data_IF_710560045371
#
_entry.id   IF_710560045371
#
_cell.length_a   1.000
_cell.length_b   1.000
_cell.length_c   1.000
_cell.angle_alpha   90.00
_cell.angle_beta   90.00
_cell.angle_gamma   90.00
#
_symmetry.space_group_name_H-M   'P 1'
#
loop_
_entity.id
_entity.type
_entity.pdbx_description
1 polymer ?
#
# COMPACT_ATOMS: atom_id res chain seq x y z
N UNK A 1 3.91 16.63 23.21
CA UNK A 1 3.04 15.43 23.55
C UNK A 1 2.57 16.10 22.16
N UNK A 2 3.21 15.23 21.14
CA UNK A 2 2.95 15.64 19.23
C UNK A 2 1.45 14.93 19.26
N UNK A 3 1.03 14.97 17.92
CA UNK A 3 0.02 14.49 17.63
C UNK A 3 0.47 13.22 16.87
N UNK A 4 1.30 12.42 17.05
CA UNK A 4 1.06 11.21 16.84
C UNK A 4 0.41 9.92 16.64
N UNK A 5 -1.14 10.30 16.79
CA UNK A 5 -2.34 10.00 16.74
C UNK A 5 -2.71 8.49 16.25
N UNK A 6 -3.40 7.92 17.14
CA UNK A 6 -3.38 6.54 17.18
C UNK A 6 -3.95 6.59 16.05
N UNK A 7 -3.29 5.00 15.21
CA UNK A 7 -3.86 4.81 13.92
C UNK A 7 -5.25 4.74 13.97
N UNK A 8 -5.98 5.11 13.02
CA UNK A 8 -7.78 5.16 13.11
C UNK A 8 -8.18 3.61 13.39
N UNK A 9 -9.06 3.29 13.45
CA UNK A 9 -9.20 1.53 13.68
C UNK A 9 -9.69 1.60 12.26
N UNK A 10 -9.99 2.10 10.70
CA UNK A 10 -10.11 1.89 9.51
C UNK A 10 -8.66 1.53 9.30
N UNK A 11 -7.88 2.06 9.90
CA UNK A 11 -6.69 1.85 9.44
C UNK A 11 -5.47 1.03 9.75
N UNK A 12 -6.30 0.21 11.16
CA UNK A 12 -5.87 -1.33 11.62
C UNK A 12 -6.86 -2.18 11.32
N UNK A 13 -7.77 -2.23 10.89
CA UNK A 13 -8.44 -2.84 10.15
C UNK A 13 -7.88 -3.18 8.85
N UNK A 14 -7.43 -2.61 8.22
CA UNK A 14 -6.47 -2.67 6.88
C UNK A 14 -5.14 -3.41 7.07
N UNK A 15 -4.80 -2.96 7.97
CA UNK A 15 -2.98 -3.56 8.23
C UNK A 15 -3.78 -5.50 8.69
N UNK A 16 -4.53 -5.32 9.43
CA UNK A 16 -5.10 -7.03 9.63
C UNK A 16 -5.50 -7.72 8.49
N UNK A 17 -6.04 -6.94 7.51
CA UNK A 17 -6.34 -7.45 5.87
C UNK A 17 -5.55 -7.55 5.29
N UNK A 18 -4.48 -6.61 5.60
CA UNK A 18 -3.09 -6.46 4.54
C UNK A 18 -2.16 -6.71 5.30
N UNK A 19 -1.72 -7.74 6.27
CA UNK A 19 -0.63 -8.07 6.92
C UNK A 19 1.40 -7.10 6.74
N UNK A 20 1.20 -7.33 5.68
CA UNK A 20 2.43 -6.54 4.90
C UNK A 20 2.64 -4.93 5.47
N UNK A 21 1.46 -4.25 5.43
CA UNK A 21 1.17 -2.93 6.08
C UNK A 21 1.63 -2.49 7.42
N UNK A 22 2.02 -3.73 8.40
CA UNK A 22 2.20 -3.55 9.44
C UNK A 22 3.77 -3.63 9.36
N UNK A 23 4.59 -4.33 8.26
CA UNK A 23 6.00 -4.32 8.25
C UNK A 23 6.11 -3.33 7.84
N UNK A 24 5.66 -2.04 7.38
CA UNK A 24 5.93 -1.15 6.75
C UNK A 24 5.45 0.10 7.54
N UNK A 25 5.59 1.05 8.69
CA UNK A 25 5.16 1.56 9.71
C UNK A 25 4.91 2.74 9.00
N UNK A 26 5.77 3.31 7.60
CA UNK A 26 5.46 4.37 6.76
C UNK A 26 3.70 4.29 5.94
N UNK A 27 3.96 2.93 5.59
CA UNK A 27 2.69 2.77 4.88
C UNK A 27 1.16 2.89 5.36
N UNK A 28 0.88 2.48 6.69
CA UNK A 28 -0.28 2.78 7.34
C UNK A 28 -0.02 4.25 8.09
N UNK A 29 1.19 4.83 8.04
CA UNK A 29 0.83 6.59 8.28
C UNK A 29 0.41 7.14 7.33
N UNK A 30 0.76 7.00 5.56
CA UNK A 30 0.18 7.57 4.46
C UNK A 30 -0.41 7.26 4.20
N UNK A 31 -1.55 5.80 4.67
CA UNK A 31 -3.00 5.95 4.75
C UNK A 31 -4.14 6.56 5.67
N UNK A 32 -3.09 6.72 6.75
CA UNK A 32 -3.71 8.05 7.85
C UNK A 32 -3.67 8.77 7.23
N UNK A 33 -2.66 9.83 6.79
CA UNK A 33 -2.75 10.97 6.17
C UNK A 33 -3.83 11.24 5.03
N UNK A 34 -3.93 9.90 4.29
CA UNK A 34 -4.88 10.24 3.14
C UNK A 34 -6.36 10.26 3.74
N UNK A 35 -6.87 9.70 4.95
CA UNK A 35 -7.99 9.81 5.65
C UNK A 35 -8.15 11.00 6.27
N UNK A 36 -7.03 11.66 7.55
CA UNK A 36 -7.26 12.83 7.96
C UNK A 36 -6.99 14.46 6.04
N UNK A 37 -7.18 13.88 5.62
CA UNK A 37 -6.69 15.02 4.08
C UNK A 37 -8.33 14.20 3.25
N UNK A 38 -9.32 13.95 4.50
CA UNK A 38 -10.59 13.82 3.67
C UNK A 38 -10.91 12.77 2.44
N UNK A 39 -10.20 12.14 2.01
CA UNK A 39 -10.66 10.47 1.18
C UNK A 39 -11.41 9.70 1.41
N UNK A 40 -12.37 9.28 0.57
CA UNK A 40 -13.15 8.64 0.62
C UNK A 40 -12.56 6.81 1.17
N UNK A 41 -13.42 6.40 2.58
CA UNK A 41 -12.70 5.22 2.88
C UNK A 41 -12.69 4.08 1.42
N UNK A 42 -13.65 4.24 0.73
CA UNK A 42 -13.19 3.13 -0.18
C UNK A 42 -11.78 3.59 -1.18
N UNK A 43 -11.60 4.52 -1.44
CA UNK A 43 -10.32 5.42 -2.10
C UNK A 43 -9.27 4.98 -1.49
N UNK A 44 -9.28 4.74 0.11
CA UNK A 44 -8.25 4.25 1.17
C UNK A 44 -8.25 2.80 1.08
N UNK A 45 -9.01 2.23 1.29
CA UNK A 45 -9.01 0.91 0.96
C UNK A 45 -8.60 0.14 -0.38
N UNK A 46 -8.45 1.09 -1.69
CA UNK A 46 -7.99 0.74 -2.89
C UNK A 46 -6.38 1.47 -3.01
N UNK A 47 -6.08 1.92 -2.07
CA UNK A 47 -4.59 2.43 -2.02
C UNK A 47 -3.97 1.50 -1.20
N UNK A 48 -4.26 0.93 0.13
CA UNK A 48 -3.90 -0.28 0.59
C UNK A 48 -4.04 -1.44 0.24
N UNK A 49 -4.42 -2.14 -1.00
CA UNK A 49 -4.91 -2.62 -2.08
C UNK A 49 -3.42 -2.70 -2.49
N UNK A 50 -3.27 -1.35 -3.54
CA UNK A 50 -2.14 -1.46 -4.34
C UNK A 50 -0.91 -1.10 -3.82
N UNK A 51 -1.04 -0.40 -2.37
CA UNK A 51 -0.04 -0.37 -1.71
C UNK A 51 0.19 -1.87 -1.42
N UNK A 52 -0.06 -3.01 -0.54
CA UNK A 52 0.35 -3.96 -0.10
C UNK A 52 0.60 -5.16 -1.46
N UNK A 53 0.31 -5.03 -2.24
CA UNK A 53 0.87 -5.68 -3.54
C UNK A 53 2.11 -5.32 -3.96
N UNK A 54 2.53 -3.74 -3.94
CA UNK A 54 3.81 -3.44 -4.48
C UNK A 54 4.92 -3.61 -2.93
N UNK A 55 4.26 -3.26 -1.89
CA UNK A 55 5.41 -3.67 -0.54
C UNK A 55 5.63 -5.26 -0.40
N UNK A 56 4.47 -6.20 -0.94
CA UNK A 56 4.66 -7.86 -1.24
C UNK A 56 6.06 -7.83 -2.38
N UNK A 57 6.21 -7.11 -3.77
CA UNK A 57 7.05 -7.13 -4.86
C UNK A 57 8.20 -6.20 -4.30
N UNK A 58 8.04 -5.21 -3.16
CA UNK A 58 9.70 -4.73 -2.97
C UNK A 58 10.14 -5.74 -1.89
N UNK A 59 9.03 -6.45 -0.88
CA UNK A 59 10.07 -7.48 -0.23
C UNK A 59 10.86 -8.65 -1.07
N UNK A 60 10.44 -9.03 -2.19
CA UNK A 60 10.59 -10.09 -2.99
C UNK A 60 11.64 -9.57 -3.86
N UNK A 61 11.63 -8.71 -4.28
CA UNK A 61 12.63 -8.04 -4.87
C UNK A 61 13.88 -7.71 -4.09
N UNK A 62 14.05 -7.11 -3.00
CA UNK A 62 14.88 -6.71 -2.12
C UNK A 62 15.19 -5.27 -2.03
N UNK A 63 13.90 -4.62 -2.28
CA UNK A 63 14.12 -3.42 -3.02
C UNK A 63 13.66 -2.42 -1.28
N UNK A 64 14.31 -1.36 -1.19
CA UNK A 64 13.59 -0.57 0.27
C UNK A 64 12.69 0.25 -0.75
N UNK A 65 11.38 0.17 0.36
CA UNK A 65 10.22 0.80 -0.47
C UNK A 65 9.90 2.40 -0.73
N UNK A 66 10.84 3.42 0.70
CA UNK A 66 10.76 4.41 1.20
C UNK A 66 11.82 4.95 0.02
N UNK A 67 12.93 3.79 -0.81
CA UNK A 67 13.94 3.99 -1.85
C UNK A 67 13.72 3.91 -2.92
N UNK A 68 12.42 3.33 -2.91
CA UNK A 68 11.39 3.19 -4.54
C UNK A 68 11.96 4.06 -5.35
N UNK A 69 12.04 4.45 -6.85
CA UNK A 69 12.32 4.71 -7.86
C UNK A 69 11.21 4.80 -9.06
N UNK A 70 11.01 5.23 -9.88
CA UNK A 70 10.04 4.84 -11.16
C UNK A 70 10.15 3.99 -12.33
N UNK A 71 11.42 3.09 -11.96
CA UNK A 71 11.72 2.06 -12.65
C UNK A 71 11.30 0.88 -11.98
N UNK A 72 10.90 0.97 -10.67
CA UNK A 72 11.15 0.16 -9.86
C UNK A 72 9.16 -0.45 -9.90
N UNK A 73 8.53 1.04 -9.40
CA UNK A 73 6.98 1.00 -10.20
C UNK A 73 6.92 0.70 -11.66
N UNK A 74 7.59 0.94 -12.35
CA UNK A 74 7.34 0.50 -13.68
C UNK A 74 7.66 -0.82 -13.94
N UNK A 75 8.37 -1.42 -13.69
CA UNK A 75 8.38 -2.81 -13.23
C UNK A 75 7.51 -3.29 -12.68
N UNK A 76 6.70 -3.11 -11.74
CA UNK A 76 5.90 -3.83 -10.83
C UNK A 76 4.49 -3.67 -11.49
N UNK A 77 3.97 -2.67 -12.36
CA UNK A 77 2.88 -2.53 -12.92
C UNK A 77 2.95 -3.36 -14.03
N UNK A 78 4.09 -3.43 -14.90
CA UNK A 78 4.50 -3.95 -16.09
C UNK A 78 3.89 -5.54 -15.64
N UNK A 79 4.19 -6.02 -14.56
CA UNK A 79 4.19 -7.47 -13.66
C UNK A 79 2.54 -7.59 -13.30
N UNK A 80 1.84 -6.30 -12.67
CA UNK A 80 0.66 -6.40 -12.47
C UNK A 80 -0.52 -6.69 -14.84
N UNK A 81 0.37 -6.52 -15.09
CA UNK A 81 -0.55 -6.63 -16.29
C UNK A 81 -0.06 -7.98 -16.91
N UNK A 82 0.95 -8.54 -16.82
CA UNK A 82 1.01 -10.45 -17.36
C UNK A 82 0.61 -11.02 -16.11
N UNK A 83 -0.22 -10.74 -14.74
CA UNK A 83 -0.71 -11.51 -13.88
C UNK A 83 -2.33 -11.46 -13.94
N UNK A 84 -2.51 -10.30 -14.56
CA UNK A 84 -4.37 -10.85 -14.62
C UNK A 84 -4.07 -11.14 -15.79
N UNK A 85 -5.46 -12.70 -15.78
CA UNK A 85 -5.93 -13.36 -16.76
C UNK A 85 -6.09 -12.77 -17.55
N UNK A 86 -6.07 -12.85 -19.21
CA UNK A 86 -6.05 -12.21 -19.93
C UNK A 86 -7.45 -12.76 -20.63
N UNK A 87 -8.62 -11.54 -20.82
CA UNK A 87 -10.01 -11.61 -21.34
C UNK A 87 -9.80 -13.10 -21.92
N UNK A 88 -10.60 -14.07 -21.42
CA UNK A 88 -11.47 -15.27 -22.36
C UNK A 88 -12.39 -14.73 -23.53
N UNK A 89 -11.49 -15.02 -24.77
CA UNK A 89 -11.54 -14.76 -25.79
C UNK A 89 -13.35 -15.80 -26.17
#
# INVERSE_FOLDING_TARGET
MGPGLALSVFVTALSEKWPVLERHERAAEWLQIGLDLGRAPRTIDAYARGLSEFLLACERDGIDPEGANRSHVASFVGELRTQLPLPVR
#
